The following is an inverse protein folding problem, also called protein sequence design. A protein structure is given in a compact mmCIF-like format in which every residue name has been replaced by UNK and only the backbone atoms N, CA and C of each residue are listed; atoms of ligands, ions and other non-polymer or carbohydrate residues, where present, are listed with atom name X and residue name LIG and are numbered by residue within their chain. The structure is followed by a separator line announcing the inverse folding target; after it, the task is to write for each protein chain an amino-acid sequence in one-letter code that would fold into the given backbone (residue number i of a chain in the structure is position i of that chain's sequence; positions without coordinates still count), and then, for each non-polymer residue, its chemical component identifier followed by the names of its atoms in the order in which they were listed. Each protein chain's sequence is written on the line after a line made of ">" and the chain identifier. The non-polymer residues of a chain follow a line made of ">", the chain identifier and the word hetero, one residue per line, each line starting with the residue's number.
data_IF_618978289054
#
_entry.id   IF_618978289054
#
_cell.length_a   1.000
_cell.length_b   1.000
_cell.length_c   1.000
_cell.angle_alpha   90.00
_cell.angle_beta   90.00
_cell.angle_gamma   90.00
#
_symmetry.space_group_name_H-M   'P 1'
#
loop_
_entity.id
_entity.type
_entity.pdbx_description
1 polymer ?
#
# COMPACT_ATOMS: atom_id res chain seq x y z
N UNK A 1 29.22 -0.49 2.75
CA UNK A 1 28.09 0.57 2.68
C UNK A 1 26.43 -0.39 2.83
N UNK A 2 26.57 -1.51 3.28
CA UNK A 2 25.14 -2.85 3.66
C UNK A 2 25.16 -2.22 5.33
N UNK A 3 25.88 -2.12 5.66
CA UNK A 3 25.46 -1.66 7.41
C UNK A 3 25.13 -0.18 7.67
N UNK A 4 25.08 0.70 6.58
CA UNK A 4 24.60 2.11 6.66
C UNK A 4 23.54 1.88 6.03
N UNK A 5 22.98 0.77 5.42
CA UNK A 5 21.66 0.83 4.80
C UNK A 5 20.66 0.28 6.14
N UNK A 6 21.33 -0.88 7.00
CA UNK A 6 21.03 -1.29 8.04
C UNK A 6 20.37 -0.19 8.71
N UNK A 7 21.12 0.50 8.94
CA UNK A 7 21.16 1.49 10.57
C UNK A 7 20.04 2.38 10.21
N UNK A 8 19.84 3.21 8.88
CA UNK A 8 18.85 3.84 8.05
C UNK A 8 17.76 2.77 7.83
N UNK A 9 17.82 1.92 7.66
CA UNK A 9 16.05 1.08 7.35
C UNK A 9 15.72 0.57 9.29
N UNK A 10 16.48 0.22 9.90
CA UNK A 10 15.96 0.29 11.11
C UNK A 10 15.53 1.91 11.82
N UNK A 11 16.19 2.65 11.83
CA UNK A 11 16.06 4.48 12.19
C UNK A 11 14.33 4.86 11.48
N UNK A 12 14.22 4.37 10.50
CA UNK A 12 13.27 4.70 9.52
C UNK A 12 12.03 4.35 10.08
N UNK A 13 12.04 2.77 10.15
CA UNK A 13 10.91 1.42 10.88
C UNK A 13 10.63 2.16 12.56
N UNK A 14 11.89 2.33 13.00
CA UNK A 14 11.57 2.86 14.75
C UNK A 14 10.68 4.31 14.74
N UNK A 15 11.39 4.89 13.57
CA UNK A 15 10.18 6.50 13.57
C UNK A 15 8.79 6.39 13.26
N UNK A 16 8.58 5.02 12.26
CA UNK A 16 7.33 4.88 11.75
C UNK A 16 6.66 4.46 13.13
N UNK A 17 6.89 3.35 14.38
CA UNK A 17 6.62 3.08 15.16
C UNK A 17 6.25 4.15 16.43
N UNK A 18 7.45 4.85 15.77
CA UNK A 18 7.15 6.42 17.51
C UNK A 18 5.75 6.85 16.85
N UNK A 19 5.84 7.34 15.78
CA UNK A 19 4.48 8.39 15.01
C UNK A 19 2.96 6.99 15.47
N UNK A 20 3.25 6.06 15.39
CA UNK A 20 1.99 5.22 15.96
C UNK A 20 1.68 5.31 17.24
N UNK A 21 3.15 5.28 18.12
CA UNK A 21 3.11 4.95 19.09
C UNK A 21 2.28 6.06 20.09
N UNK A 22 2.46 7.03 19.43
CA UNK A 22 2.32 8.48 19.91
C UNK A 22 1.04 8.87 19.23
N UNK A 23 0.17 8.24 18.49
CA UNK A 23 -1.12 8.32 18.25
C UNK A 23 -1.20 10.17 17.01
N UNK A 24 0.02 10.31 16.62
CA UNK A 24 0.45 11.51 15.61
C UNK A 24 -0.89 11.28 15.03
N UNK A 25 -1.31 10.40 14.14
CA UNK A 25 -2.13 10.24 13.25
C UNK A 25 -1.33 10.78 11.55
N UNK A 26 0.41 10.41 11.79
CA UNK A 26 1.01 10.73 10.75
C UNK A 26 1.47 9.60 10.28
N UNK A 27 0.82 8.11 10.48
CA UNK A 27 1.19 7.52 10.00
C UNK A 27 0.10 6.76 8.83
N UNK A 28 0.26 6.15 7.84
CA UNK A 28 -0.53 5.22 6.77
C UNK A 28 0.16 3.42 6.88
N UNK A 29 -0.89 2.67 6.90
CA UNK A 29 -1.02 1.31 6.61
C UNK A 29 -2.10 0.70 6.24
N UNK A 30 -0.91 -0.63 5.39
CA UNK A 30 -2.11 -1.53 4.52
C UNK A 30 -2.36 -1.34 3.47
N UNK A 31 -3.03 -1.48 1.87
CA UNK A 31 -2.68 -1.19 0.49
C UNK A 31 -3.58 0.34 0.48
N UNK A 32 -4.81 -0.18 0.71
CA UNK A 32 -6.23 1.37 0.69
C UNK A 32 -5.41 2.51 1.32
N UNK A 33 -4.85 2.43 2.52
CA UNK A 33 -4.62 3.73 3.37
C UNK A 33 -3.20 4.21 2.91
N UNK A 34 -2.78 3.49 2.39
CA UNK A 34 -1.35 3.74 1.38
C UNK A 34 -1.96 5.06 0.61
N UNK A 35 -2.40 3.93 -0.57
CA UNK A 35 -2.52 4.28 -1.55
C UNK A 35 -3.03 5.80 -1.86
N UNK A 36 -4.44 6.15 -0.79
CA UNK A 36 -5.25 7.15 -1.01
C UNK A 36 -4.26 8.38 0.06
N UNK A 37 -3.68 8.07 0.64
CA UNK A 37 -2.59 8.56 0.84
C UNK A 37 -1.20 9.35 0.15
N UNK A 38 -0.88 8.59 -0.55
CA UNK A 38 -0.01 8.63 -1.99
C UNK A 38 -1.09 9.77 -2.68
N UNK A 39 -2.60 9.34 -3.10
CA UNK A 39 -3.25 10.23 -4.36
C UNK A 39 -3.41 11.73 -3.55
N UNK A 40 -3.28 11.63 -1.90
CA UNK A 40 -4.02 13.16 -1.50
C UNK A 40 -2.31 13.56 -1.29
N UNK A 41 -1.24 13.29 -1.60
CA UNK A 41 -0.27 13.40 -1.43
C UNK A 41 0.30 14.14 0.03
N UNK A 42 -0.14 13.28 1.22
CA UNK A 42 -0.14 13.01 2.21
C UNK A 42 1.33 12.16 2.35
N UNK A 43 1.56 11.60 1.51
CA UNK A 43 2.95 10.53 2.21
C UNK A 43 4.02 11.36 1.91
N UNK A 44 5.00 11.55 2.73
CA UNK A 44 6.42 11.75 2.99
C UNK A 44 6.88 10.96 2.39
N UNK A 45 7.24 9.77 3.40
CA UNK A 45 7.89 8.65 3.06
C UNK A 45 6.97 7.39 2.90
N UNK A 46 7.31 6.56 1.56
CA UNK A 46 6.63 5.26 1.56
C UNK A 46 7.46 4.31 2.02
N UNK A 47 7.42 3.63 2.87
CA UNK A 47 7.51 2.20 2.81
C UNK A 47 7.57 1.10 2.69
N UNK A 48 8.08 0.38 1.68
CA UNK A 48 7.60 -0.86 1.47
C UNK A 48 8.83 -2.19 1.27
N UNK A 49 8.29 -3.50 1.56
CA UNK A 49 8.89 -4.28 1.84
C UNK A 49 9.32 -5.24 0.57
N UNK A 50 10.76 -5.79 0.42
CA UNK A 50 11.13 -5.61 -1.05
C UNK A 50 10.59 -6.94 -1.63
N UNK A 51 10.13 -8.04 -0.70
CA UNK A 51 9.20 -9.02 -1.17
C UNK A 51 7.70 -8.87 -1.15
N UNK A 52 6.88 -7.36 -1.08
CA UNK A 52 5.22 -7.32 -0.88
C UNK A 52 4.64 -8.06 -1.72
N UNK A 53 3.81 -9.38 -1.46
CA UNK A 53 3.53 -10.12 -2.40
C UNK A 53 1.91 -9.31 -2.79
N UNK A 54 2.12 -8.22 -3.33
CA UNK A 54 0.96 -7.45 -3.39
C UNK A 54 1.34 -7.45 -4.87
N UNK A 55 -0.10 -7.61 -6.22
CA UNK A 55 -0.17 -6.80 -7.18
C UNK A 55 -1.29 -6.02 -7.47
N UNK A 56 -1.06 -5.00 -8.44
CA UNK A 56 -2.10 -4.11 -9.20
C UNK A 56 -2.71 -5.15 -9.99
N UNK A 57 -3.99 -4.93 -10.21
CA UNK A 57 -4.78 -5.79 -11.43
C UNK A 57 -5.75 -4.57 -11.99
N UNK A 58 -5.69 -4.65 -13.18
CA UNK A 58 -7.07 -3.66 -13.61
C UNK A 58 -7.91 -4.42 -14.47
N UNK A 59 -8.88 -4.89 -13.89
CA UNK A 59 -10.12 -5.24 -14.05
C UNK A 59 -11.13 -4.32 -14.84
N UNK A 60 -11.31 -4.92 -15.97
CA UNK A 60 -12.64 -4.92 -17.17
C UNK A 60 -13.97 -5.29 -16.69
N UNK A 61 -14.91 -4.84 -16.04
CA UNK A 61 -16.40 -4.92 -15.95
C UNK A 61 -16.91 -5.32 -17.90
N UNK A 62 -18.07 -5.71 -17.61
CA UNK A 62 -18.38 -6.46 -18.77
C UNK A 62 -19.32 -4.86 -19.55
N UNK A 63 -19.94 -3.97 -18.58
CA UNK A 63 -19.65 -2.76 -18.90
C UNK A 63 -19.17 -1.62 -19.81
N UNK A 64 -17.68 -2.48 -19.51
CA UNK A 64 -16.69 -1.38 -20.24
C UNK A 64 -16.04 -0.70 -19.22
N UNK A 65 -16.46 -0.52 -17.67
CA UNK A 65 -16.02 -0.27 -16.64
C UNK A 65 -14.51 -0.75 -16.44
N UNK A 66 -13.32 0.22 -15.99
CA UNK A 66 -12.04 -0.12 -15.78
C UNK A 66 -12.53 0.33 -14.32
N UNK A 67 -11.02 -1.16 -13.24
CA UNK A 67 -11.34 -0.88 -11.89
C UNK A 67 -10.20 -1.40 -11.14
N UNK A 68 -9.51 -0.59 -10.86
CA UNK A 68 -7.85 -1.35 -10.30
C UNK A 68 -8.18 -1.69 -8.71
N UNK A 69 -7.85 -2.81 -8.59
CA UNK A 69 -7.54 -3.81 -7.38
C UNK A 69 -6.50 -4.28 -7.58
N UNK A 70 -6.37 -4.39 -5.63
CA UNK A 70 -4.70 -4.85 -5.18
C UNK A 70 -4.98 -5.76 -4.95
N UNK A 71 -4.21 -7.17 -4.72
CA UNK A 71 -4.75 -8.58 -3.91
C UNK A 71 -3.34 -9.17 -4.11
N UNK A 72 -3.25 -10.48 -3.21
CA UNK A 72 -2.48 -10.83 -2.58
C UNK A 72 -2.06 -12.30 -3.55
N UNK A 73 -1.19 -12.85 -3.58
CA UNK A 73 -1.53 -13.86 -4.52
C UNK A 73 -2.64 -15.29 -3.82
N UNK A 74 -2.46 -14.95 -2.57
CA UNK A 74 -3.63 -16.03 -2.03
C UNK A 74 -5.35 -15.51 -2.48
N UNK A 75 -5.36 -13.97 -2.72
CA UNK A 75 -6.23 -13.43 -3.23
C UNK A 75 -6.88 -13.55 -4.51
N UNK A 76 -5.74 -13.62 -5.22
CA UNK A 76 -5.53 -14.25 -6.82
C UNK A 76 -5.91 -15.37 -7.50
N UNK A 77 -6.23 -16.10 -5.98
CA UNK A 77 -6.94 -17.65 -6.11
C UNK A 77 -8.40 -17.07 -6.06
N UNK A 78 -8.82 -16.96 -5.37
CA UNK A 78 -10.48 -16.47 -5.27
C UNK A 78 -11.01 -15.65 -5.99
N UNK A 79 -11.83 -16.57 -6.69
CA UNK A 79 -12.59 -16.17 -8.00
C UNK A 79 -13.64 -15.49 -7.35
N UNK A 80 -14.01 -15.17 -6.35
CA UNK A 80 -15.05 -13.86 -6.24
C UNK A 80 -14.38 -12.55 -6.36
N UNK A 81 -13.08 -12.70 -6.04
CA UNK A 81 -12.88 -10.86 -6.18
C UNK A 81 -12.49 -10.56 -7.65
N UNK A 82 -12.97 -11.69 -8.40
CA UNK A 82 -12.95 -11.02 -9.99
C UNK A 82 -14.47 -10.88 -10.85
N UNK A 83 -15.28 -11.28 -9.54
CA UNK A 83 -16.60 -11.00 -10.05
C UNK A 83 -17.32 -9.18 -9.43
N UNK A 84 -17.68 -8.92 -10.99
CA UNK A 84 -18.17 -7.41 -10.67
C UNK A 84 -19.50 -7.74 -9.66
N UNK A 85 -19.41 -7.44 -8.71
CA UNK A 85 -20.51 -7.10 -7.35
C UNK A 85 -21.89 -6.74 -7.89
N UNK A 86 -22.33 -5.41 -8.95
CA UNK A 86 -23.62 -5.09 -8.89
C UNK A 86 -23.81 -6.26 -10.44
N UNK A 87 -22.80 -6.67 -11.14
CA UNK A 87 -24.10 -7.64 -12.45
C UNK A 87 -23.81 -9.08 -12.03
N UNK A 88 -22.74 -9.48 -11.17
CA UNK A 88 -22.27 -11.15 -10.86
C UNK A 88 -21.70 -11.62 -12.01
N UNK A 89 -21.12 -10.81 -13.02
CA UNK A 89 -20.25 -11.31 -14.29
C UNK A 89 -18.48 -11.11 -14.00
N UNK A 90 -17.94 -11.96 -14.38
CA UNK A 90 -16.71 -12.23 -14.35
C UNK A 90 -15.85 -11.00 -15.35
N UNK A 91 -15.15 -9.95 -14.48
CA UNK A 91 -14.18 -9.13 -15.12
C UNK A 91 -13.44 -9.95 -15.49
N UNK A 92 -12.92 -9.21 -17.10
CA UNK A 92 -11.82 -9.44 -17.30
C UNK A 92 -10.53 -8.76 -16.80
N UNK A 93 -9.34 -9.67 -16.65
CA UNK A 93 -7.96 -8.80 -16.62
C UNK A 93 -6.95 -8.30 -17.67
N UNK A 94 -7.53 -7.31 -17.76
CA UNK A 94 -6.59 -6.14 -18.84
C UNK A 94 -5.25 -6.09 -18.66
N UNK A 95 -4.91 -5.81 -17.65
CA UNK A 95 -3.54 -5.17 -16.94
C UNK A 95 -3.29 -5.88 -15.60
N UNK A 96 -1.88 -6.54 -15.36
CA UNK A 96 -1.12 -6.94 -14.04
C UNK A 96 0.07 -6.56 -13.58
N UNK A 97 0.46 -5.69 -12.55
CA UNK A 97 1.70 -5.47 -12.66
C UNK A 97 2.09 -5.11 -11.09
N UNK A 98 3.23 -5.89 -10.85
CA UNK A 98 3.53 -6.08 -9.05
C UNK A 98 3.42 -4.58 -8.79
N UNK A 99 2.92 -4.42 -7.52
CA UNK A 99 2.46 -2.93 -6.75
C UNK A 99 3.43 -2.30 -6.52
N UNK A 100 4.99 -3.30 -6.19
CA UNK A 100 6.42 -2.91 -5.92
C UNK A 100 6.94 -2.25 -7.32
N UNK A 101 6.59 -2.57 -8.29
CA UNK A 101 7.01 -1.74 -9.66
C UNK A 101 6.56 -0.49 -9.94
N UNK A 102 5.41 -0.71 -9.98
CA UNK A 102 4.70 0.49 -10.17
C UNK A 102 4.73 1.34 -9.19
N UNK A 103 4.68 1.12 -7.82
CA UNK A 103 5.38 2.09 -6.76
C UNK A 103 6.61 3.26 -7.30
N UNK A 104 7.78 1.78 -7.66
CA UNK A 104 9.16 2.60 -8.03
C UNK A 104 9.03 3.15 -9.23
N UNK A 105 8.01 3.40 -10.39
CA UNK A 105 7.36 3.82 -11.65
C UNK A 105 6.72 5.44 -11.23
N UNK A 106 5.85 5.46 -10.52
CA UNK A 106 5.01 6.42 -10.22
C UNK A 106 5.46 7.05 -8.68
N UNK A 107 6.35 6.71 -7.66
CA UNK A 107 6.59 7.86 -6.53
C UNK A 107 6.66 9.19 -6.38
N UNK A 108 7.72 9.37 -7.59
CA UNK A 108 8.10 10.91 -7.96
C UNK A 108 6.47 11.39 -8.16
N UNK A 109 5.93 10.92 -9.03
CA UNK A 109 4.66 11.44 -9.22
C UNK A 109 3.98 12.16 -7.91
N UNK A 110 3.76 11.62 -7.06
CA UNK A 110 2.90 12.13 -5.53
C UNK A 110 4.26 12.75 -4.56
N UNK A 111 5.33 13.07 -5.10
CA UNK A 111 6.04 13.51 -4.26
C UNK A 111 6.69 12.80 -2.88
N UNK A 112 6.61 11.72 -3.27
CA UNK A 112 6.61 10.66 -2.30
C UNK A 112 8.38 10.45 -1.91
N UNK A 113 8.74 9.63 -0.82
CA UNK A 113 10.29 9.42 -0.90
C UNK A 113 10.18 8.01 -0.53
N UNK A 114 10.29 6.51 -1.68
CA UNK A 114 10.04 5.55 -1.86
C UNK A 114 11.29 5.22 -0.80
N UNK A 115 11.02 4.14 0.11
CA UNK A 115 12.25 3.28 1.13
C UNK A 115 11.73 1.87 0.56
N UNK A 116 12.61 1.14 0.32
CA UNK A 116 12.81 -0.46 0.52
C UNK A 116 13.13 -0.71 1.77
N UNK A 117 12.07 -1.52 2.33
CA UNK A 117 13.19 -2.49 4.05
C UNK A 117 13.16 -3.81 3.56
N UNK A 118 13.49 -4.51 4.60
CA UNK A 118 14.03 -6.10 5.08
C UNK A 118 13.92 -6.15 5.79
N UNK A 119 13.30 -7.62 6.23
CA UNK A 119 12.57 -8.54 6.97
C UNK A 119 13.79 -8.59 8.30
N UNK A 120 14.82 -8.35 8.21
CA UNK A 120 15.81 -8.93 8.57
C UNK A 120 16.02 -8.22 10.03
N UNK A 121 15.55 -7.16 10.40
CA UNK A 121 15.71 -6.93 11.33
C UNK A 121 14.76 -6.77 12.55
N UNK A 122 14.51 -6.95 13.97
CA UNK A 122 13.38 -7.12 14.92
C UNK A 122 11.93 -6.15 14.00
N UNK A 123 12.52 -4.87 14.31
CA UNK A 123 11.59 -4.08 13.55
C UNK A 123 11.23 -4.18 12.13
N UNK A 124 11.50 -4.84 11.48
CA UNK A 124 11.51 -4.79 9.75
C UNK A 124 10.28 -6.13 9.92
N UNK A 125 10.72 -7.01 10.65
CA UNK A 125 9.90 -8.36 10.88
C UNK A 125 8.57 -7.57 11.23
N UNK A 126 8.63 -6.71 12.46
CA UNK A 126 6.98 -6.55 12.77
C UNK A 126 6.40 -5.49 12.05
N UNK A 127 7.40 -4.65 10.97
CA UNK A 127 6.53 -3.94 10.19
C UNK A 127 5.77 -4.98 9.19
N UNK A 128 6.54 -6.48 9.04
CA UNK A 128 5.60 -6.76 7.38
C UNK A 128 4.38 -7.96 8.16
N UNK A 129 4.89 -8.30 9.69
CA UNK A 129 3.63 -9.13 10.42
C UNK A 129 2.49 -8.50 10.63
N UNK A 130 2.84 -6.94 11.29
CA UNK A 130 2.02 -6.35 11.20
C UNK A 130 1.17 -5.49 10.74
N UNK A 131 2.19 -5.35 9.68
CA UNK A 131 0.99 -4.14 8.90
C UNK A 131 0.99 -4.47 7.45
N UNK A 132 1.33 -6.05 7.27
CA UNK A 132 1.27 -6.28 5.84
C UNK A 132 3.11 -5.72 4.62
N UNK A 133 3.92 -5.55 5.32
CA UNK A 133 4.86 -5.37 4.87
C UNK A 133 4.27 -3.91 3.90
N UNK A 134 3.73 -3.09 3.84
CA UNK A 134 3.45 -1.80 3.42
C UNK A 134 2.40 -0.74 4.17
N UNK A 135 3.23 0.35 4.34
CA UNK A 135 2.84 1.93 5.18
C UNK A 135 3.71 2.95 4.58
N UNK A 136 3.28 4.34 5.47
CA UNK A 136 4.16 5.49 5.20
C UNK A 136 3.81 6.37 6.33
N UNK A 137 4.74 7.67 5.80
CA UNK A 137 5.12 8.24 6.99
C UNK A 137 3.92 9.51 6.33
N UNK A 138 3.32 10.26 7.05
CA UNK A 138 2.45 11.23 6.82
C UNK A 138 3.14 12.78 6.67
N UNK A 139 3.50 13.67 5.67
CA UNK A 139 3.45 14.85 5.98
C UNK A 139 2.50 15.85 7.11
N UNK A 140 1.60 15.37 6.88
CA UNK A 140 0.52 15.86 7.70
C UNK A 140 -0.52 14.79 8.37
N UNK A 141 -1.25 15.20 8.95
CA UNK A 141 -2.44 14.19 10.06
C UNK A 141 -3.79 14.07 8.45
N UNK A 142 -3.90 12.81 8.32
CA UNK A 142 -5.16 12.51 7.39
C UNK A 142 -5.84 11.54 8.30
N UNK A 143 -6.76 11.84 8.35
CA UNK A 143 -8.13 10.43 9.01
C UNK A 143 -8.79 9.82 7.60
N UNK A 144 -7.69 8.43 7.91
CA UNK A 144 -8.48 7.50 6.74
C UNK A 144 -9.89 7.25 6.97
N UNK A 145 -10.23 7.12 8.18
CA UNK A 145 -11.60 6.80 8.33
C UNK A 145 -12.74 7.45 7.76
N UNK A 146 -12.49 8.53 7.83
CA UNK A 146 -13.62 9.40 7.17
C UNK A 146 -13.69 9.47 5.59
N UNK A 147 -12.33 9.08 5.12
CA UNK A 147 -12.05 8.76 3.66
C UNK A 147 -12.55 7.04 3.19
N UNK A 148 -12.68 6.46 4.03
CA UNK A 148 -13.73 5.14 4.10
C UNK A 148 -15.15 5.22 4.12
N UNK A 149 -15.39 5.67 4.99
CA UNK A 149 -16.79 6.55 4.49
C UNK A 149 -17.80 6.59 3.78
N UNK A 150 -16.88 7.84 2.96
CA UNK A 150 -17.28 8.43 1.43
C UNK A 150 -17.04 7.50 0.64
N UNK A 151 -16.75 5.87 0.62
CA UNK A 151 -16.07 5.34 -0.47
C UNK A 151 -17.67 3.94 -0.27
N UNK A 152 -18.21 4.16 0.70
CA UNK A 152 -19.31 3.04 1.04
C UNK A 152 -20.61 3.81 0.88
N UNK A 153 -20.75 5.28 0.22
CA UNK A 153 -22.03 6.01 0.02
C UNK A 153 -22.40 5.95 -1.70
N UNK A 154 -21.93 5.51 -2.59
CA UNK A 154 -22.00 5.86 -3.71
C UNK A 154 -22.07 4.36 -4.51
#
# INVERSE_FOLDING_TARGET
>A
LANVKFIQEKKLISKYFDEISQDTGKFCFGVDDTLKGLELGAVEILIVWENLDVSRYVLKSSSGAEMVVHMTKEQEKDRSLFLDKETGVEMEVCDRMPLLEWFADHYKDFGATLEFVTNRSQEGSQFVKGFGGIGGLLRYKVDFDSLNYDSEED
#
